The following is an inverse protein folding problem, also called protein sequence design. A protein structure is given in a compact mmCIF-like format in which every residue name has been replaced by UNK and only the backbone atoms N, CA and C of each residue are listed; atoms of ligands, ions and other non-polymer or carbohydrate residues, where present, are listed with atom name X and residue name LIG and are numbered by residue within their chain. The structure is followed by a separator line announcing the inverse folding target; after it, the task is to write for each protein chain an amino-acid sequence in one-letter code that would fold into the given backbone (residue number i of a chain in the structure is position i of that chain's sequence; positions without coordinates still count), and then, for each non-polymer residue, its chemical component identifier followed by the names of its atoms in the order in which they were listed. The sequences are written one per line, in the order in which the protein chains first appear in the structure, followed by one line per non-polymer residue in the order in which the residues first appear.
data_IF_856850684477
#
_entry.id   IF_856850684477
#
_cell.length_a   1.000
_cell.length_b   1.000
_cell.length_c   1.000
_cell.angle_alpha   90.00
_cell.angle_beta   90.00
_cell.angle_gamma   90.00
#
_symmetry.space_group_name_H-M   'P 1'
#
loop_
_entity.id
_entity.type
_entity.pdbx_description
1 polymer ?
#
# COMPACT_ATOMS: atom_id res chain seq x y z
N UNK A 1 0.12 10.35 -15.61
CA UNK A 1 1.29 10.12 -15.48
C UNK A 1 1.90 9.63 -15.87
N UNK A 2 3.01 8.32 -15.53
CA UNK A 2 3.88 7.42 -16.48
C UNK A 2 3.83 6.17 -15.21
N UNK A 3 2.62 5.31 -16.43
CA UNK A 3 2.17 3.98 -15.89
C UNK A 3 2.69 3.42 -15.81
N UNK A 4 3.99 3.23 -16.85
CA UNK A 4 4.37 2.17 -17.37
C UNK A 4 5.72 2.06 -16.17
N UNK A 5 6.47 3.20 -15.49
CA UNK A 5 7.12 3.04 -14.39
C UNK A 5 6.65 2.93 -13.49
N UNK A 6 5.75 3.32 -13.52
CA UNK A 6 4.48 2.82 -11.80
C UNK A 6 4.34 1.42 -11.80
N UNK A 7 4.11 0.46 -12.67
CA UNK A 7 4.00 -0.63 -13.03
C UNK A 7 4.99 -1.21 -12.53
N UNK A 8 6.27 -1.16 -12.82
CA UNK A 8 7.68 -1.64 -13.21
C UNK A 8 7.89 -1.00 -11.51
N UNK A 9 7.68 -0.40 -10.83
CA UNK A 9 8.00 0.41 -9.17
C UNK A 9 7.12 -0.68 -8.51
N UNK A 10 5.98 -1.02 -8.58
CA UNK A 10 5.11 -1.67 -7.72
C UNK A 10 5.27 -3.15 -8.27
N UNK A 11 5.35 -3.93 -9.41
CA UNK A 11 6.41 -5.07 -9.81
C UNK A 11 7.60 -5.70 -8.78
N UNK A 12 8.51 -4.49 -9.37
CA UNK A 12 9.66 -4.66 -7.94
C UNK A 12 9.26 -4.72 -6.60
N UNK A 13 8.11 -4.08 -5.94
CA UNK A 13 7.90 -3.92 -4.68
C UNK A 13 6.96 -4.96 -4.20
N UNK A 14 6.32 -6.08 -4.68
CA UNK A 14 5.72 -6.94 -5.05
C UNK A 14 6.71 -8.30 -4.51
N UNK A 15 7.65 -8.07 -5.44
CA UNK A 15 8.89 -9.10 -5.37
C UNK A 15 9.69 -9.15 -3.95
N UNK A 16 9.67 -7.99 -3.85
CA UNK A 16 10.24 -8.03 -2.31
C UNK A 16 9.46 -8.66 -1.12
N UNK A 17 8.13 -8.31 -1.69
CA UNK A 17 7.01 -9.12 -0.39
C UNK A 17 6.76 -10.27 -0.46
N UNK A 18 7.28 -10.52 -2.00
CA UNK A 18 6.88 -12.23 -1.81
C UNK A 18 8.70 -12.94 -1.21
N UNK A 19 9.16 -12.11 -1.28
CA UNK A 19 10.93 -12.89 -0.70
C UNK A 19 10.57 -13.51 0.56
N UNK A 20 10.16 -13.28 1.55
CA UNK A 20 10.15 -13.47 2.67
C UNK A 20 8.55 -13.79 3.20
N UNK A 21 7.34 -13.33 2.55
CA UNK A 21 6.05 -13.41 2.53
C UNK A 21 5.78 -12.65 3.51
N UNK A 22 6.40 -11.45 3.23
CA UNK A 22 5.91 -9.94 4.29
C UNK A 22 7.79 -9.00 3.90
N UNK A 23 7.55 -7.79 3.01
CA UNK A 23 8.42 -7.06 2.78
C UNK A 23 9.08 -6.67 4.27
N UNK A 24 10.33 -6.24 4.17
CA UNK A 24 11.25 -5.82 4.71
C UNK A 24 11.53 -3.86 5.06
N UNK A 25 12.13 -3.76 6.19
CA UNK A 25 12.05 -1.94 6.11
C UNK A 25 13.14 -1.73 4.97
N UNK A 26 13.74 -2.50 4.50
CA UNK A 26 15.17 -2.19 3.40
C UNK A 26 15.64 -3.48 3.25
N UNK A 27 15.54 -3.77 1.63
CA UNK A 27 16.00 -4.44 0.74
C UNK A 27 17.19 -3.96 -0.06
N UNK A 28 18.18 -4.69 -0.44
CA UNK A 28 19.06 -4.51 -1.22
C UNK A 28 18.98 -5.01 -2.31
N UNK A 29 18.49 -5.20 -3.69
CA UNK A 29 17.78 -5.64 -4.76
C UNK A 29 19.14 -5.93 -5.60
N UNK A 30 20.24 -5.71 -5.31
CA UNK A 30 21.38 -5.81 -5.87
C UNK A 30 21.78 -7.48 -6.07
N UNK A 31 21.69 -7.37 -4.43
CA UNK A 31 21.88 -8.73 -3.98
C UNK A 31 20.99 -9.42 -3.38
N UNK A 32 19.59 -8.99 -3.08
CA UNK A 32 18.57 -9.45 -2.88
C UNK A 32 18.52 -10.02 -1.20
N UNK A 33 19.37 -9.05 -0.59
CA UNK A 33 19.39 -9.28 1.06
C UNK A 33 18.66 -8.14 1.62
N UNK A 34 18.64 -8.94 2.57
CA UNK A 34 17.29 -7.71 3.93
C UNK A 34 18.85 -7.09 4.47
N UNK A 35 18.26 -5.74 4.35
CA UNK A 35 19.64 -4.65 5.54
C UNK A 35 18.53 -4.33 6.22
N UNK A 36 17.38 -4.39 6.73
CA UNK A 36 16.83 -3.73 8.01
C UNK A 36 15.56 -4.52 7.81
N UNK A 37 15.82 -5.96 8.44
CA UNK A 37 14.83 -6.92 8.85
C UNK A 37 13.19 -6.41 9.38
N UNK A 38 12.98 -5.58 10.32
CA UNK A 38 11.67 -5.05 10.96
C UNK A 38 10.58 -4.99 9.69
N UNK A 39 9.53 -4.70 10.13
CA UNK A 39 8.09 -4.13 9.49
C UNK A 39 7.34 -3.64 10.30
N UNK A 40 6.92 -2.60 10.06
CA UNK A 40 6.26 -2.11 11.24
C UNK A 40 4.84 -1.83 11.01
N UNK A 41 4.43 -2.73 9.94
CA UNK A 41 2.78 -2.71 9.35
C UNK A 41 2.66 -1.39 8.48
N UNK A 42 3.66 -1.23 7.57
CA UNK A 42 4.30 0.23 7.11
C UNK A 42 2.57 0.28 5.51
N UNK A 43 2.33 1.82 4.88
CA UNK A 43 1.31 1.28 3.95
C UNK A 43 1.70 1.67 2.43
N UNK A 44 2.84 1.77 2.35
CA UNK A 44 3.03 2.37 0.97
C UNK A 44 2.63 1.19 0.00
N UNK A 45 3.07 0.21 -0.23
CA UNK A 45 2.87 -0.86 -0.86
C UNK A 45 1.25 -0.97 -1.31
N UNK A 46 0.41 -0.80 -0.24
CA UNK A 46 -0.85 -1.42 -0.92
C UNK A 46 -1.56 0.12 -1.08
N UNK A 47 -0.79 1.08 -0.66
CA UNK A 47 -1.51 2.14 -1.05
C UNK A 47 -0.72 2.87 -2.92
N UNK A 48 0.22 1.78 -3.17
CA UNK A 48 0.68 2.10 -4.45
C UNK A 48 -0.43 1.29 -5.20
N UNK A 49 -0.88 0.04 -4.71
CA UNK A 49 -1.61 -0.72 -5.42
C UNK A 49 -3.00 -0.64 -5.68
N UNK A 50 -3.34 0.42 -4.61
CA UNK A 50 -4.94 0.82 -4.47
C UNK A 50 -4.64 1.91 -5.77
N UNK A 51 -4.06 2.90 -5.68
CA UNK A 51 -4.13 4.27 -7.35
C UNK A 51 -3.55 3.53 -8.62
N UNK A 52 -3.09 2.26 -8.55
CA UNK A 52 -2.85 1.85 -9.72
C UNK A 52 -3.90 1.33 -10.29
N UNK A 53 -4.73 0.28 -8.96
CA UNK A 53 -5.52 -0.54 -9.35
C UNK A 53 -6.97 0.71 -10.04
N UNK A 54 -6.96 2.09 -9.22
CA UNK A 54 -8.06 2.62 -9.66
C UNK A 54 -7.79 3.70 -10.90
N UNK A 55 -6.65 3.70 -11.46
CA UNK A 55 -6.37 4.33 -12.67
C UNK A 55 -6.27 3.74 -14.05
N UNK A 56 -6.11 2.11 -13.70
CA UNK A 56 -5.57 1.53 -14.88
C UNK A 56 -6.66 -0.10 -15.05
N UNK A 57 -7.74 -0.21 -13.84
CA UNK A 57 -8.58 -1.32 -13.72
C UNK A 57 -7.87 -2.65 -14.14
N UNK A 58 -6.54 -2.76 -13.82
CA UNK A 58 -5.89 -4.18 -13.81
C UNK A 58 -5.88 -5.12 -12.77
N UNK A 59 -6.84 -5.61 -12.48
CA UNK A 59 -6.72 -7.16 -11.58
C UNK A 59 -5.67 -7.13 -11.22
N UNK A 60 -4.30 -7.81 -11.79
CA UNK A 60 -3.66 -7.95 -11.07
C UNK A 60 -2.78 -7.23 -9.75
N UNK A 61 -3.48 -5.68 -9.58
CA UNK A 61 -3.13 -5.01 -8.06
C UNK A 61 -4.08 -5.53 -7.39
N UNK A 62 -5.44 -6.36 -7.66
CA UNK A 62 -6.17 -6.70 -6.67
C UNK A 62 -5.96 -7.92 -6.06
N UNK A 63 -5.30 -8.73 -6.69
CA UNK A 63 -4.67 -10.39 -6.81
C UNK A 63 -3.37 -9.88 -5.69
N UNK A 64 -2.55 -8.61 -5.71
CA UNK A 64 -1.23 -8.40 -5.23
C UNK A 64 -1.81 -7.47 -4.00
N UNK A 65 -2.38 -7.10 -3.94
CA UNK A 65 -3.51 -6.47 -2.54
C UNK A 65 -3.77 -7.94 -1.46
N UNK A 66 -4.71 -9.03 -2.45
CA UNK A 66 -4.98 -9.92 -1.51
C UNK A 66 -3.61 -10.78 -0.83
N UNK A 67 -2.45 -10.99 -1.35
CA UNK A 67 -1.27 -11.34 -1.20
C UNK A 67 -0.72 -10.61 -0.12
N UNK A 68 -0.58 -9.39 0.32
CA UNK A 68 0.03 -8.60 1.15
C UNK A 68 -1.50 -8.30 2.41
N UNK A 69 -2.32 -8.07 2.06
CA UNK A 69 -3.77 -8.56 3.43
C UNK A 69 -3.63 -10.11 3.79
N UNK A 70 -3.31 -11.31 3.29
CA UNK A 70 -3.48 -12.13 3.86
C UNK A 70 -2.17 -11.99 4.36
N UNK A 71 -0.73 -11.90 4.36
CA UNK A 71 0.00 -12.04 4.97
C UNK A 71 0.21 -11.20 6.49
N UNK A 72 -0.48 -9.61 5.61
CA UNK A 72 -0.69 -9.17 7.43
C UNK A 72 -1.68 -9.86 8.70
N UNK A 73 -2.87 -11.11 7.92
CA UNK A 73 -3.40 -11.69 8.90
C UNK A 73 -2.49 -13.12 9.35
N UNK A 74 -1.80 -13.30 8.44
CA UNK A 74 -1.02 -14.48 9.00
C UNK A 74 -0.17 -14.43 9.81
N UNK A 75 0.58 -12.94 9.85
CA UNK A 75 1.93 -12.74 10.35
C UNK A 75 2.22 -11.30 11.39
N UNK A 76 1.68 -10.65 11.45
CA UNK A 76 0.95 -10.02 12.42
C UNK A 76 -0.02 -9.84 13.10
N UNK A 77 -1.08 -10.81 12.98
CA UNK A 77 -2.42 -10.65 13.49
C UNK A 77 -2.02 -11.03 15.25
N UNK A 78 -2.70 -10.64 16.38
CA UNK A 78 -2.56 -11.22 17.64
C UNK A 78 -3.63 -11.21 18.45
N UNK A 79 -4.16 -11.46 19.42
CA UNK A 79 -5.48 -11.86 20.05
C UNK A 79 -6.58 -10.40 20.49
N UNK A 80 -5.42 -8.91 20.32
CA UNK A 80 -6.06 -8.37 20.79
C UNK A 80 -6.13 -7.17 19.70
N UNK A 81 -5.31 -7.31 18.21
CA UNK A 81 -5.12 -6.67 17.43
C UNK A 81 -3.75 -7.15 16.32
N UNK A 82 -2.90 -5.86 16.36
CA UNK A 82 -1.57 -6.54 14.84
C UNK A 82 -0.87 -6.31 15.55
N UNK A 83 0.62 -6.51 15.05
CA UNK A 83 1.59 -5.86 15.71
C UNK A 83 2.51 -6.26 14.53
N UNK A 84 3.62 -5.38 14.19
CA UNK A 84 4.84 -5.17 13.20
C UNK A 84 5.67 -6.53 13.40
N UNK A 85 6.64 -6.93 12.81
CA UNK A 85 7.61 -7.73 13.33
C UNK A 85 9.05 -7.21 13.37
N UNK A 86 9.57 -7.79 14.40
CA UNK A 86 11.03 -7.65 14.55
C UNK A 86 11.83 -7.78 13.54
N UNK A 87 11.69 -9.38 13.17
CA UNK A 87 12.60 -9.54 11.68
C UNK A 87 11.60 -10.33 10.79
N UNK A 88 10.94 -10.06 9.51
CA UNK A 88 10.20 -10.75 8.46
C UNK A 88 11.03 -11.74 8.38
N UNK A 89 12.12 -12.69 8.43
CA UNK A 89 12.84 -13.72 8.20
C UNK A 89 12.68 -15.04 9.55
N UNK A 90 12.26 -14.41 10.51
CA UNK A 90 11.84 -15.67 12.25
C UNK A 90 10.44 -15.47 11.95
N UNK A 91 9.52 -13.72 11.24
CA UNK A 91 7.91 -13.80 12.16
C UNK A 91 8.02 -13.15 13.60
N UNK A 92 8.96 -13.28 13.83
CA UNK A 92 8.93 -12.69 15.14
C UNK A 92 8.39 -11.64 15.46
N UNK A 93 6.94 -11.25 15.88
CA UNK A 93 6.25 -10.30 15.96
C UNK A 93 7.01 -9.05 16.93
N UNK A 94 7.02 -7.73 16.68
CA UNK A 94 7.01 -6.86 17.80
C UNK A 94 6.29 -6.91 19.17
N UNK A 95 5.93 -5.90 19.68
CA UNK A 95 4.82 -5.21 20.58
C UNK A 95 4.44 -3.80 20.43
N UNK A 96 4.19 -3.30 18.85
CA UNK A 96 3.46 -1.84 18.44
C UNK A 96 2.63 -2.41 17.70
N UNK A 97 1.86 -1.55 17.43
CA UNK A 97 0.76 -1.39 16.29
C UNK A 97 0.63 0.00 16.31
N UNK A 98 1.28 0.56 15.74
CA UNK A 98 1.26 2.33 14.69
C UNK A 98 -0.07 2.47 14.47
N UNK A 99 -0.48 4.28 14.46
CA UNK A 99 -1.78 4.46 14.19
C UNK A 99 -1.90 4.43 12.63
N UNK A 100 -0.70 4.88 11.97
CA UNK A 100 -1.05 4.65 10.83
C UNK A 100 -1.52 3.31 9.90
N UNK A 101 -1.43 2.04 10.68
CA UNK A 101 -1.62 0.73 10.42
C UNK A 101 -3.12 0.65 9.96
N UNK A 102 -4.17 1.16 10.97
CA UNK A 102 -5.60 1.53 10.90
C UNK A 102 -5.78 2.41 10.02
N UNK A 103 -5.33 3.86 10.04
CA UNK A 103 -5.54 5.12 9.09
C UNK A 103 -5.47 5.01 7.78
N UNK A 104 -4.30 4.06 7.38
CA UNK A 104 -3.45 4.07 6.21
C UNK A 104 -3.64 2.44 5.49
N UNK A 105 -2.95 1.51 6.32
CA UNK A 105 -2.59 0.11 5.75
C UNK A 105 -3.92 -0.56 5.61
N UNK A 106 -5.04 0.00 6.56
CA UNK A 106 -6.67 -1.00 6.17
C UNK A 106 -7.28 -0.02 5.32
N UNK A 107 -7.05 1.15 5.25
CA UNK A 107 -8.10 1.85 4.64
C UNK A 107 -7.68 1.91 3.18
N UNK A 108 -6.17 1.66 2.68
CA UNK A 108 -6.32 1.52 1.62
C UNK A 108 -6.21 -0.56 0.93
N UNK A 109 -6.14 -0.92 2.10
CA UNK A 109 -6.75 -2.38 1.72
C UNK A 109 -8.24 -2.38 1.45
N UNK A 110 -8.97 -1.63 2.20
CA UNK A 110 -10.51 -1.56 2.22
C UNK A 110 -10.75 -0.85 0.65
N UNK A 111 -10.07 -0.09 0.61
CA UNK A 111 -10.54 0.84 -1.00
C UNK A 111 -10.62 -0.11 -2.39
N UNK A 112 -9.34 -0.80 -2.02
CA UNK A 112 -8.77 -1.05 -3.10
C UNK A 112 -9.79 -2.60 -3.52
N UNK A 113 -10.84 -3.00 -2.88
CA UNK A 113 -11.66 -3.86 -3.18
C UNK A 113 -13.17 -3.33 -2.82
N UNK A 114 -13.09 -2.10 -2.77
CA UNK A 114 -14.44 -1.38 -2.70
C UNK A 114 -14.62 -0.66 -4.48
N UNK A 115 -15.86 -0.82 -4.57
CA UNK A 115 -16.51 -0.21 -5.81
C UNK A 115 -15.90 1.02 -6.00
N UNK A 116 -15.09 1.44 -7.34
CA UNK A 116 -14.37 3.00 -7.61
C UNK A 116 -15.04 3.77 -7.39
N UNK A 117 -16.44 3.83 -8.14
CA UNK A 117 -17.14 5.05 -7.85
C UNK A 117 -17.50 5.47 -6.32
N UNK A 118 -17.20 4.99 -5.57
CA UNK A 118 -17.34 5.21 -3.98
C UNK A 118 -16.58 6.10 -3.73
N UNK A 119 -14.98 6.44 -4.27
CA UNK A 119 -14.13 6.96 -4.17
C UNK A 119 -13.84 8.04 -5.15
N UNK A 120 -14.21 9.73 -5.54
CA UNK A 120 -13.92 10.64 -6.91
C UNK A 120 -12.91 11.23 -6.45
N UNK A 121 -11.65 10.89 -7.06
CA UNK A 121 -10.10 11.46 -7.52
C UNK A 121 -10.24 12.92 -7.89
N UNK A 122 -11.52 12.90 -8.60
CA UNK A 122 -11.33 14.67 -8.77
C UNK A 122 -11.78 15.33 -7.72
N UNK A 123 -12.61 15.04 -6.88
CA UNK A 123 -12.83 15.95 -5.62
C UNK A 123 -12.23 15.40 -4.55
N UNK A 124 -11.15 14.42 -4.68
CA UNK A 124 -10.60 14.03 -2.75
C UNK A 124 -8.82 14.21 -3.43
N UNK A 125 -8.00 14.48 -2.30
CA UNK A 125 -6.67 14.07 -2.48
C UNK A 125 -6.22 13.32 -0.53
N UNK A 126 -5.36 12.47 -1.03
CA UNK A 126 -5.26 12.11 0.34
C UNK A 126 -3.96 12.83 0.59
N UNK A 127 -3.83 13.40 1.98
CA UNK A 127 -2.19 13.47 2.40
C UNK A 127 -1.82 12.43 2.90
N UNK A 128 -0.49 12.90 3.42
CA UNK A 128 0.44 11.23 3.35
C UNK A 128 0.32 10.50 4.52
N UNK A 129 -0.61 10.58 5.39
CA UNK A 129 -1.51 9.41 6.41
C UNK A 129 -2.91 9.11 5.97
N UNK A 130 -2.94 9.20 5.20
CA UNK A 130 -4.04 8.60 3.87
C UNK A 130 -5.80 9.60 4.70
N UNK A 131 -5.60 10.83 4.77
CA UNK A 131 -6.73 11.52 5.61
C UNK A 131 -7.22 11.99 4.25
N UNK A 132 -8.35 12.06 3.59
CA UNK A 132 -9.23 12.35 2.60
C UNK A 132 -9.06 13.92 2.96
N UNK A 133 -8.94 15.29 1.34
CA UNK A 133 -9.02 16.53 1.48
C UNK A 133 -9.63 16.96 0.40
N UNK A 134 -11.03 17.37 0.91
CA UNK A 134 -11.66 17.69 -0.46
C UNK A 134 -11.19 19.07 -1.13
N UNK A 135 -11.24 19.10 -2.41
CA UNK A 135 -10.28 19.79 -3.22
C UNK A 135 -12.03 21.10 -3.05
N UNK A 136 -11.07 22.32 -2.66
CA UNK A 136 -12.20 23.28 -2.29
C UNK A 136 -11.25 24.67 -3.60
N UNK A 137 -10.51 24.38 -4.23
CA UNK A 137 -9.45 25.23 -4.92
C UNK A 137 -10.33 25.24 -6.57
N UNK A 138 -10.43 26.22 -7.17
CA UNK A 138 -10.75 26.21 -8.47
C UNK A 138 -9.48 25.46 -9.35
N UNK A 139 -9.96 24.35 -9.97
CA UNK A 139 -9.30 23.38 -10.62
C UNK A 139 -8.91 24.31 -12.60
N UNK A 140 -7.88 23.84 -13.06
CA UNK A 140 -7.50 23.91 -14.06
C UNK A 140 -8.59 24.50 -14.84
N UNK A 141 -8.66 25.58 -15.46
CA UNK A 141 -9.51 26.28 -16.33
C UNK A 141 -9.44 25.49 -17.19
N UNK A 142 -10.80 24.45 -17.77
CA UNK A 142 -11.25 23.64 -19.31
C UNK A 142 -10.82 24.67 -20.27
N UNK A 143 -9.70 24.31 -20.66
CA UNK A 143 -8.63 25.03 -22.12
C UNK A 143 -9.99 25.02 -23.34
N UNK A 144 -10.63 26.11 -23.55
CA UNK A 144 -11.35 25.94 -24.36
C UNK A 144 -11.33 25.82 -25.59
N UNK A 145 -12.06 24.58 -26.14
CA UNK A 145 -11.66 24.11 -27.84
C UNK A 145 -12.10 25.00 -28.59
N UNK A 146 -11.08 26.04 -29.10
CA UNK A 146 -11.19 26.58 -30.47
C UNK A 146 -10.95 25.41 -31.63
#
# INVERSE_FOLDING_TARGET
GDFDRASRLQDSCYEMWVLHGIEPEMLNYRKMKVMVSGYPLRPEIIESAYYLYHYTSDEKYRRMGRVFFESLVRYCKTEAGFAGLSDVRSKKQSDSMPSYFLAETLKYSYLLFAPQEDFDFDKVVFNTEAHPLFKNWPGPAAKSKN
#
